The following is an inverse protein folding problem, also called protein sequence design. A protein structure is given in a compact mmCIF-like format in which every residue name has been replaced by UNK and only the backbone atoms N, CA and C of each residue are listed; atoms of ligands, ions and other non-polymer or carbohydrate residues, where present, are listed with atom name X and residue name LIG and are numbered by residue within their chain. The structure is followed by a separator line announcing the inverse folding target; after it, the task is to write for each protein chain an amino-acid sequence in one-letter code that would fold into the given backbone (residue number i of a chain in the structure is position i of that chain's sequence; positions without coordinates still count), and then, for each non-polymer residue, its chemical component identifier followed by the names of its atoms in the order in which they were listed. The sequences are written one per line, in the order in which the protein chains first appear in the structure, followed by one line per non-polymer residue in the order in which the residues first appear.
data_IF_942387372193
#
_entry.id   IF_942387372193
#
_cell.length_a   1.000
_cell.length_b   1.000
_cell.length_c   1.000
_cell.angle_alpha   90.00
_cell.angle_beta   90.00
_cell.angle_gamma   90.00
#
_symmetry.space_group_name_H-M   'P 1'
#
loop_
_entity.id
_entity.type
_entity.pdbx_description
1 polymer ?
#
# COMPACT_ATOMS: atom_id res chain seq x y z
N UNK A 1 24.09 3.24 3.80
CA UNK A 1 23.59 1.49 5.12
C UNK A 1 23.59 0.56 3.56
N UNK A 2 22.68 0.43 2.86
CA UNK A 2 22.86 -0.59 2.00
C UNK A 2 23.98 -1.48 1.24
N UNK A 3 24.35 -0.27 0.18
CA UNK A 3 25.62 -0.52 -0.27
C UNK A 3 26.63 -0.91 0.81
N UNK A 4 26.86 -0.72 2.03
CA UNK A 4 27.63 -0.93 3.28
C UNK A 4 27.62 -2.65 3.46
N UNK A 5 26.56 -2.78 2.60
CA UNK A 5 26.85 -4.50 3.30
C UNK A 5 26.94 -5.24 1.62
N UNK A 6 27.38 -4.62 0.35
CA UNK A 6 27.53 -5.06 -0.84
C UNK A 6 26.77 -6.53 -1.42
N UNK A 7 25.29 -6.03 -1.41
CA UNK A 7 24.87 -6.97 -2.32
C UNK A 7 25.00 -6.98 -3.37
N UNK A 8 24.45 -8.48 -4.07
CA UNK A 8 24.95 -8.83 -5.39
C UNK A 8 23.50 -8.28 -6.34
N UNK A 9 22.17 -8.28 -5.40
CA UNK A 9 21.04 -7.92 -6.10
C UNK A 9 20.40 -7.54 -5.44
N UNK A 10 19.44 -6.28 -5.58
CA UNK A 10 18.40 -5.53 -4.83
C UNK A 10 17.43 -5.72 -5.08
N UNK A 11 16.36 -6.47 -4.76
CA UNK A 11 15.24 -6.44 -5.15
C UNK A 11 13.99 -5.57 -4.64
N UNK A 12 13.12 -4.76 -5.54
CA UNK A 12 12.64 -3.74 -5.01
C UNK A 12 11.09 -4.10 -5.06
N UNK A 13 9.84 -4.05 -3.90
CA UNK A 13 8.51 -4.82 -4.43
C UNK A 13 7.35 -3.59 -3.77
N UNK A 14 6.65 -3.19 -4.65
CA UNK A 14 5.33 -2.30 -4.19
C UNK A 14 5.87 -0.86 -4.26
N UNK A 15 7.35 -0.64 -4.78
CA UNK A 15 8.43 0.88 -5.30
C UNK A 15 9.37 0.44 -5.77
N UNK A 16 9.94 1.23 -6.40
CA UNK A 16 11.15 1.55 -7.47
C UNK A 16 10.76 2.12 -8.57
N UNK A 17 9.37 2.57 -9.23
CA UNK A 17 8.86 3.02 -10.61
C UNK A 17 9.72 4.45 -10.65
N UNK A 18 9.51 4.66 -9.60
CA UNK A 18 9.84 6.71 -9.78
C UNK A 18 11.13 6.99 -8.94
N UNK A 19 11.88 5.86 -8.53
CA UNK A 19 13.15 6.16 -7.56
C UNK A 19 14.66 5.97 -8.27
N UNK A 20 14.36 6.89 -9.54
CA UNK A 20 15.70 7.22 -10.49
C UNK A 20 17.10 7.29 -10.06
N UNK A 21 17.14 8.43 -8.88
CA UNK A 21 18.43 8.50 -8.20
C UNK A 21 18.85 7.43 -7.18
N UNK A 22 17.89 6.71 -6.29
CA UNK A 22 18.28 5.69 -5.89
C UNK A 22 19.01 4.57 -6.54
N UNK A 23 17.76 4.00 -7.62
CA UNK A 23 18.49 2.90 -8.86
C UNK A 23 19.87 3.45 -9.65
N UNK A 24 20.01 4.41 -9.77
CA UNK A 24 21.30 4.96 -10.47
C UNK A 24 22.40 5.29 -9.44
N UNK A 25 22.07 5.29 -8.27
CA UNK A 25 23.27 5.16 -7.30
C UNK A 25 23.46 3.33 -7.07
N UNK A 26 22.70 2.20 -7.27
CA UNK A 26 22.99 1.28 -6.76
C UNK A 26 23.47 0.79 -8.53
N UNK A 27 23.14 1.32 -9.69
CA UNK A 27 24.01 0.80 -10.52
C UNK A 27 25.48 1.07 -10.86
N UNK A 28 25.26 2.93 -9.99
CA UNK A 28 26.80 2.89 -10.09
C UNK A 28 27.93 2.65 -9.01
N UNK A 29 27.38 1.73 -8.24
CA UNK A 29 28.15 0.58 -7.48
C UNK A 29 27.63 -0.97 -7.50
N UNK A 30 27.78 -1.17 -9.07
CA UNK A 30 27.50 -2.68 -9.45
C UNK A 30 26.38 -3.40 -9.14
N UNK A 31 25.90 -2.91 -8.21
CA UNK A 31 24.76 -3.66 -7.53
C UNK A 31 23.58 -3.76 -8.55
N UNK A 32 22.96 -5.08 -8.63
CA UNK A 32 22.17 -5.42 -9.78
C UNK A 32 20.65 -4.84 -9.48
N UNK A 33 19.60 -4.58 -9.73
CA UNK A 33 18.43 -4.14 -9.23
C UNK A 33 17.20 -4.59 -9.83
N UNK A 34 16.22 -5.38 -9.59
CA UNK A 34 14.79 -6.03 -9.72
C UNK A 34 13.86 -5.18 -9.29
N UNK A 35 12.69 -4.82 -10.00
CA UNK A 35 11.95 -4.04 -9.42
C UNK A 35 10.64 -4.65 -10.38
N UNK A 36 9.24 -4.71 -8.91
CA UNK A 36 8.38 -5.60 -9.13
C UNK A 36 7.29 -4.23 -8.39
N UNK A 37 6.79 -3.71 -9.50
CA UNK A 37 5.80 -2.42 -8.78
C UNK A 37 4.62 -2.52 -9.87
N UNK A 38 3.59 -1.47 -9.45
CA UNK A 38 2.22 -1.31 -9.97
C UNK A 38 1.73 0.49 -10.11
N UNK A 39 2.71 0.99 -9.48
CA UNK A 39 2.56 2.86 -9.34
C UNK A 39 2.99 3.11 -11.05
N UNK A 40 2.24 4.82 -10.75
CA UNK A 40 2.81 5.10 -12.14
C UNK A 40 3.95 5.24 -12.48
N UNK A 41 4.46 5.29 -13.74
CA UNK A 41 5.72 4.96 -14.27
C UNK A 41 5.88 6.21 -15.56
N UNK A 42 6.74 7.14 -14.98
CA UNK A 42 7.52 7.76 -16.58
C UNK A 42 8.81 8.35 -16.80
N UNK A 43 8.77 7.99 -18.28
CA UNK A 43 10.43 8.49 -18.46
C UNK A 43 10.59 9.96 -17.99
N UNK A 44 11.91 9.68 -17.33
CA UNK A 44 13.12 8.43 -18.04
C UNK A 44 12.68 7.60 -17.26
N UNK A 45 12.88 6.58 -17.08
CA UNK A 45 12.76 5.44 -16.47
C UNK A 45 14.20 4.89 -15.26
N UNK A 46 14.15 4.77 -14.26
CA UNK A 46 15.32 4.21 -13.67
C UNK A 46 15.96 2.99 -14.11
N UNK A 47 17.44 3.27 -14.10
CA UNK A 47 18.55 2.58 -14.75
C UNK A 47 18.69 1.12 -14.55
N UNK A 48 17.24 0.76 -13.91
CA UNK A 48 17.32 -1.16 -13.12
C UNK A 48 17.73 -1.98 -14.22
N UNK A 49 18.36 -3.45 -13.70
CA UNK A 49 18.18 -4.10 -14.71
C UNK A 49 16.92 -4.61 -15.17
N UNK A 50 15.82 -4.72 -14.46
CA UNK A 50 14.88 -5.30 -14.76
C UNK A 50 13.90 -4.79 -14.06
N UNK A 51 12.52 -4.17 -15.08
CA UNK A 51 11.33 -3.68 -14.14
C UNK A 51 10.22 -4.18 -14.78
N UNK A 52 9.63 -4.88 -13.86
CA UNK A 52 8.09 -5.63 -14.41
C UNK A 52 6.95 -4.71 -13.28
N UNK A 53 6.80 -3.88 -14.32
CA UNK A 53 5.10 -2.74 -14.25
C UNK A 53 4.73 -3.03 -15.27
N UNK A 54 3.19 -3.15 -15.08
CA UNK A 54 2.23 -2.93 -16.51
C UNK A 54 2.02 -1.70 -17.16
N UNK A 55 2.54 -0.87 -16.16
CA UNK A 55 2.23 0.87 -16.53
C UNK A 55 3.97 1.35 -17.42
N UNK A 56 4.82 -0.10 -17.67
CA UNK A 56 5.87 0.95 -17.92
C UNK A 56 5.71 0.70 -19.65
N UNK A 57 5.18 0.43 -20.12
CA UNK A 57 5.05 0.56 -22.39
C UNK A 57 3.67 0.14 -22.23
N UNK A 58 2.72 0.81 -22.71
CA UNK A 58 1.92 1.22 -23.38
C UNK A 58 1.15 -0.03 -24.13
N UNK A 59 1.85 -1.58 -23.94
CA UNK A 59 1.42 -2.70 -24.60
C UNK A 59 0.89 -3.45 -23.48
N UNK A 60 0.96 -3.27 -22.07
CA UNK A 60 0.29 -4.09 -21.25
C UNK A 60 -0.63 -3.35 -20.15
N UNK A 61 -0.95 -1.89 -20.44
CA UNK A 61 -1.91 -1.81 -19.93
C UNK A 61 -3.34 -2.31 -19.75
N UNK A 62 -3.47 -3.55 -20.17
CA UNK A 62 -4.48 -4.42 -19.83
C UNK A 62 -4.27 -4.68 -18.54
N UNK A 63 -2.92 -5.40 -17.71
CA UNK A 63 -2.99 -5.82 -16.14
C UNK A 63 -2.85 -4.45 -15.52
N UNK A 64 -3.07 -2.96 -15.47
CA UNK A 64 -2.49 -2.24 -14.85
C UNK A 64 -3.38 -2.19 -13.82
N UNK A 65 -4.67 -3.24 -13.18
CA UNK A 65 -5.42 -3.35 -11.85
C UNK A 65 -4.50 -4.85 -11.23
N UNK A 66 -3.84 -5.10 -11.37
CA UNK A 66 -2.69 -6.42 -10.23
C UNK A 66 -1.84 -5.38 -9.51
N UNK A 67 -1.77 -5.39 -8.31
CA UNK A 67 -1.12 -5.09 -7.47
C UNK A 67 0.33 -5.69 -7.18
N UNK A 68 1.32 -5.32 -6.63
CA UNK A 68 2.79 -5.45 -6.59
C UNK A 68 2.71 -7.15 -6.29
N UNK A 69 1.82 -7.39 -5.25
CA UNK A 69 2.08 -8.63 -4.26
C UNK A 69 1.56 -10.08 -5.51
N UNK A 70 0.57 -9.12 -6.65
CA UNK A 70 0.15 -10.12 -7.66
C UNK A 70 1.37 -10.37 -8.54
N UNK A 71 1.57 -9.17 -8.87
CA UNK A 71 2.90 -9.20 -9.91
C UNK A 71 4.07 -10.31 -9.40
N UNK A 72 4.66 -10.04 -8.33
CA UNK A 72 5.31 -10.96 -7.55
C UNK A 72 5.08 -12.67 -7.48
N UNK A 73 4.14 -13.06 -7.45
CA UNK A 73 3.00 -14.05 -7.42
C UNK A 73 3.55 -14.82 -8.13
N UNK A 74 3.42 -14.04 -9.86
CA UNK A 74 3.08 -15.01 -10.85
C UNK A 74 4.56 -14.77 -11.28
N UNK A 75 5.47 -13.76 -10.78
CA UNK A 75 6.84 -13.71 -10.92
C UNK A 75 7.45 -14.99 -10.45
N UNK A 76 7.43 -15.44 -9.11
CA UNK A 76 7.73 -16.53 -8.34
C UNK A 76 7.03 -17.59 -9.20
N UNK A 77 6.12 -17.94 -9.55
CA UNK A 77 5.31 -18.81 -10.07
C UNK A 77 6.33 -19.20 -11.82
N UNK A 78 6.61 -18.33 -11.96
CA UNK A 78 7.52 -18.47 -13.48
C UNK A 78 9.01 -18.98 -13.04
N UNK A 79 9.49 -18.22 -11.83
CA UNK A 79 11.20 -18.70 -11.85
C UNK A 79 10.82 -20.15 -11.21
N UNK A 80 9.83 -20.49 -10.10
CA UNK A 80 9.55 -21.61 -9.96
C UNK A 80 10.03 -22.78 -10.97
N UNK A 81 8.94 -22.64 -11.69
CA UNK A 81 8.65 -23.66 -13.13
C UNK A 81 9.83 -23.35 -14.25
N UNK A 82 9.96 -22.64 -14.10
CA UNK A 82 11.92 -22.00 -15.12
C UNK A 82 12.67 -23.09 -14.53
N UNK A 83 13.36 -23.04 -13.03
CA UNK A 83 13.98 -24.02 -12.59
C UNK A 83 13.32 -25.23 -12.12
N UNK A 84 12.72 -25.40 -12.11
CA UNK A 84 11.56 -26.84 -11.71
C UNK A 84 11.71 -27.00 -10.50
N UNK A 85 11.63 -25.89 -9.72
CA UNK A 85 11.88 -25.95 -8.36
C UNK A 85 10.46 -26.80 -7.75
N UNK A 86 9.80 -27.83 -6.79
CA UNK A 86 8.52 -28.62 -6.39
C UNK A 86 8.72 -27.53 -5.37
N UNK A 87 7.99 -26.11 -5.26
CA UNK A 87 7.22 -25.58 -4.10
C UNK A 87 5.90 -24.89 -4.71
N UNK A 88 4.99 -25.36 -3.86
CA UNK A 88 3.83 -25.02 -3.90
C UNK A 88 3.39 -23.45 -3.18
N UNK A 89 2.83 -22.98 -4.60
CA UNK A 89 2.35 -21.39 -3.79
C UNK A 89 0.91 -20.92 -3.49
N UNK A 90 -0.01 -21.69 -3.87
CA UNK A 90 -1.33 -22.01 -3.47
C UNK A 90 -1.52 -20.99 -2.24
N UNK A 91 -0.97 -21.76 -1.33
CA UNK A 91 -1.10 -21.52 0.02
C UNK A 91 -0.65 -19.60 0.19
N UNK A 92 -0.08 -19.13 -0.75
CA UNK A 92 -0.22 -17.75 -0.65
C UNK A 92 -1.08 -16.76 -1.32
N UNK A 93 -2.17 -17.64 -1.91
CA UNK A 93 -3.15 -16.74 -3.01
C UNK A 93 -4.10 -15.45 -1.73
N UNK A 94 -3.97 -16.34 -0.66
CA UNK A 94 -4.79 -15.20 0.11
C UNK A 94 -4.57 -13.75 0.85
N UNK A 95 -2.99 -13.96 0.88
CA UNK A 95 -2.26 -13.13 0.60
C UNK A 95 -2.02 -12.19 -0.69
N UNK A 96 -2.03 -12.88 -1.13
CA UNK A 96 -2.49 -12.36 -3.05
C UNK A 96 -3.73 -11.09 -2.70
N UNK A 97 -4.65 -11.74 -2.50
CA UNK A 97 -6.27 -11.44 -2.37
C UNK A 97 -6.16 -10.09 -1.22
N UNK A 98 -5.80 -10.39 -0.26
CA UNK A 98 -5.55 -9.54 0.94
C UNK A 98 -4.66 -8.19 0.59
N UNK A 99 -3.49 -8.07 -0.50
CA UNK A 99 -2.83 -7.18 -0.79
C UNK A 99 -4.19 -6.56 -1.76
N UNK A 100 -3.99 -7.13 -2.94
CA UNK A 100 -5.26 -6.46 -4.04
C UNK A 100 -6.72 -5.90 -3.15
N UNK A 101 -7.58 -6.59 -1.88
CA UNK A 101 -8.24 -5.80 -1.19
C UNK A 101 -7.65 -4.36 -0.87
N UNK A 102 -6.49 -4.74 0.19
CA UNK A 102 -5.87 -3.30 0.98
C UNK A 102 -5.31 -2.09 0.00
N UNK A 103 -4.74 -2.60 -1.12
CA UNK A 103 -4.53 -1.38 -2.38
C UNK A 103 -5.89 -0.99 -2.89
N UNK A 104 -7.21 -1.68 -2.84
CA UNK A 104 -8.34 -1.13 -3.26
C UNK A 104 -8.28 -1.61 -4.85
N UNK A 105 -7.30 -2.68 -5.25
CA UNK A 105 -7.79 -2.27 -6.59
C UNK A 105 -9.07 -3.57 -7.14
N UNK A 106 -8.97 -3.12 -8.50
CA UNK A 106 -10.39 -3.48 -9.12
C UNK A 106 -10.50 -5.27 -9.15
N UNK A 107 -11.67 -5.99 -8.57
CA UNK A 107 -11.46 -6.73 -8.72
C UNK A 107 -12.54 -7.73 -9.80
N UNK A 108 -11.36 -7.66 -10.98
CA UNK A 108 -11.66 -8.07 -12.42
C UNK A 108 -10.69 -9.24 -12.69
N UNK A 109 -11.30 -9.82 -13.75
CA UNK A 109 -10.48 -10.34 -14.25
C UNK A 109 -9.55 -11.17 -13.97
N UNK A 110 -8.38 -11.21 -13.23
CA UNK A 110 -7.18 -12.25 -12.86
C UNK A 110 -7.62 -11.73 -11.47
N UNK A 111 -7.60 -10.85 -10.58
CA UNK A 111 -8.12 -10.27 -9.46
C UNK A 111 -9.45 -11.26 -9.31
N UNK A 112 -10.08 -11.27 -10.06
CA UNK A 112 -11.64 -11.55 -9.19
C UNK A 112 -11.47 -12.97 -9.57
N UNK A 113 -10.83 -13.88 -10.30
CA UNK A 113 -10.35 -15.18 -10.32
C UNK A 113 -9.83 -15.67 -8.94
N UNK A 114 -8.70 -14.81 -8.93
CA UNK A 114 -7.52 -14.89 -7.69
C UNK A 114 -8.45 -15.17 -5.94
N UNK A 115 -9.75 -13.99 -6.17
CA UNK A 115 -10.63 -13.90 -4.92
C UNK A 115 -11.19 -15.24 -4.56
N UNK A 116 -12.11 -15.58 -6.01
CA UNK A 116 -12.61 -16.71 -6.07
C UNK A 116 -11.95 -18.17 -5.73
N UNK A 117 -11.01 -17.96 -5.67
CA UNK A 117 -9.79 -19.54 -5.85
C UNK A 117 -9.46 -19.49 -4.08
N UNK A 118 -9.17 -18.33 -3.66
CA UNK A 118 -8.56 -18.08 -2.95
C UNK A 118 -9.83 -18.47 -1.59
N UNK A 119 -10.75 -17.68 -1.54
CA UNK A 119 -11.69 -17.40 -0.78
C UNK A 119 -12.22 -19.26 -0.51
N UNK A 120 -12.47 -19.63 -1.71
CA UNK A 120 -12.34 -21.17 -1.75
C UNK A 120 -11.82 -22.28 -1.19
N UNK A 121 -10.64 -21.73 -1.56
CA UNK A 121 -9.78 -23.03 -1.17
C UNK A 121 -8.60 -22.45 0.76
N UNK A 122 -8.92 -21.41 0.81
CA UNK A 122 -8.48 -20.92 1.98
C UNK A 122 -9.44 -21.41 3.34
N UNK A 123 -8.40 -22.55 3.99
CA UNK A 123 -9.27 -22.69 5.66
C UNK A 123 -8.12 -21.99 6.63
N UNK A 124 -9.15 -21.00 7.08
CA UNK A 124 -8.34 -19.71 8.08
C UNK A 124 -7.29 -20.53 9.47
N UNK A 125 -8.02 -22.13 9.53
CA UNK A 125 -7.18 -22.95 10.61
C UNK A 125 -5.75 -22.90 10.25
N UNK A 126 -5.29 -23.18 9.00
CA UNK A 126 -4.07 -23.52 8.14
C UNK A 126 -3.16 -22.72 8.21
N UNK A 127 -3.52 -21.15 8.92
CA UNK A 127 -2.91 -19.96 8.87
C UNK A 127 -2.63 -19.33 10.42
N UNK A 128 -1.87 -19.13 10.95
CA UNK A 128 -1.64 -19.20 12.34
C UNK A 128 -2.09 -17.72 12.47
N UNK A 129 -1.52 -16.75 11.76
CA UNK A 129 -2.07 -14.97 12.04
C UNK A 129 -3.08 -14.60 11.93
N UNK A 130 -3.27 -14.93 10.83
CA UNK A 130 -5.12 -14.56 10.34
C UNK A 130 -5.75 -15.56 11.04
N UNK A 131 -5.59 -16.57 11.38
CA UNK A 131 -6.63 -17.54 12.69
C UNK A 131 -6.72 -16.35 14.08
N UNK A 132 -5.43 -16.26 14.80
CA UNK A 132 -5.36 -15.66 15.84
C UNK A 132 -5.77 -13.71 15.82
N UNK A 133 -6.20 -13.52 14.28
CA UNK A 133 -6.80 -12.11 14.17
C UNK A 133 -8.45 -12.47 14.82
N UNK A 134 -8.46 -13.93 13.98
CA UNK A 134 -10.33 -13.93 14.15
C UNK A 134 -10.83 -14.16 15.93
N UNK A 135 -9.26 -15.01 16.23
CA UNK A 135 -9.94 -15.30 17.27
C UNK A 135 -10.07 -14.54 18.45
N UNK A 136 -8.89 -13.26 18.15
CA UNK A 136 -8.98 -11.86 19.09
C UNK A 136 -10.36 -10.76 18.71
N UNK A 137 -11.18 -10.94 17.21
CA UNK A 137 -11.57 -9.67 16.52
C UNK A 137 -12.94 -10.82 17.56
N UNK A 138 -13.36 -11.85 17.45
CA UNK A 138 -14.34 -12.92 17.93
C UNK A 138 -15.15 -13.52 16.73
N UNK A 139 -14.60 -13.23 15.59
CA UNK A 139 -14.87 -13.84 14.18
C UNK A 139 -15.05 -15.51 14.38
N UNK A 140 -16.03 -15.46 13.79
CA UNK A 140 -16.37 -17.29 13.55
C UNK A 140 -16.68 -17.57 12.00
N UNK A 141 -17.23 -16.65 11.44
CA UNK A 141 -17.30 -17.29 10.08
C UNK A 141 -16.51 -17.39 9.02
N UNK A 142 -16.90 -17.93 8.15
CA UNK A 142 -15.68 -18.15 7.01
C UNK A 142 -15.17 -16.19 6.69
N UNK A 143 -13.45 -16.65 6.67
CA UNK A 143 -13.17 -15.04 5.95
C UNK A 143 -13.76 -14.73 4.45
N UNK A 144 -14.21 -13.29 4.26
CA UNK A 144 -14.25 -12.28 3.16
C UNK A 144 -13.58 -11.35 3.04
N UNK A 145 -14.19 -10.91 2.18
CA UNK A 145 -13.24 -9.55 1.56
C UNK A 145 -13.47 -8.68 2.42
N UNK A 146 -14.66 -8.27 3.17
CA UNK A 146 -15.14 -7.29 4.01
C UNK A 146 -14.29 -7.83 5.32
N UNK A 147 -13.54 -8.87 5.82
CA UNK A 147 -12.42 -9.20 6.81
C UNK A 147 -11.15 -8.88 6.30
N UNK A 148 -11.39 -8.97 5.23
CA UNK A 148 -9.68 -8.70 4.43
C UNK A 148 -9.32 -7.03 4.32
N UNK A 149 -10.58 -6.29 4.13
CA UNK A 149 -10.35 -4.97 3.94
C UNK A 149 -10.40 -4.00 5.04
N UNK A 150 -11.65 -4.28 6.39
CA UNK A 150 -11.72 -3.77 7.53
C UNK A 150 -11.46 -4.27 8.14
N UNK A 151 -11.19 -5.23 8.71
CA UNK A 151 -10.60 -5.73 9.97
C UNK A 151 -8.93 -6.21 10.18
N UNK A 152 -8.40 -6.97 8.43
CA UNK A 152 -7.41 -7.40 8.71
C UNK A 152 -6.16 -6.55 8.17
N UNK A 153 -6.38 -5.75 6.96
CA UNK A 153 -5.63 -4.87 6.60
C UNK A 153 -5.33 -3.67 7.22
N UNK A 154 -6.22 -3.07 8.48
CA UNK A 154 -5.94 -1.88 9.21
C UNK A 154 -5.30 -2.38 10.04
N UNK A 155 -5.12 -3.47 10.74
CA UNK A 155 -4.46 -3.89 11.48
C UNK A 155 -2.61 -3.89 10.98
N UNK A 156 -2.82 -4.41 9.95
CA UNK A 156 -1.34 -4.57 9.45
C UNK A 156 -0.43 -3.19 9.11
N UNK A 157 -1.59 -2.31 8.46
CA UNK A 157 -1.22 -1.42 7.61
C UNK A 157 -0.75 -0.10 9.17
N UNK A 158 -1.31 -0.72 10.53
CA UNK A 158 -1.35 -0.19 11.47
C UNK A 158 0.23 0.28 12.02
N UNK A 159 1.39 -0.37 12.06
CA UNK A 159 2.20 -0.14 12.05
C UNK A 159 3.24 0.98 11.30
N UNK A 160 2.92 0.93 10.16
CA UNK A 160 3.84 1.91 9.07
C UNK A 160 3.20 3.08 9.17
N UNK A 161 1.75 3.32 9.53
CA UNK A 161 1.23 4.83 9.60
C UNK A 161 1.43 5.56 11.01
N UNK A 162 2.19 4.83 11.71
CA UNK A 162 2.21 4.98 13.27
C UNK A 162 3.96 5.20 13.61
N UNK A 163 4.66 4.97 12.33
CA UNK A 163 6.62 4.81 12.09
C UNK A 163 6.96 3.61 12.60
N UNK A 164 6.11 2.31 12.71
CA UNK A 164 6.87 0.79 12.74
C UNK A 164 6.39 0.29 11.59
N UNK A 165 7.05 0.22 10.62
CA UNK A 165 6.77 0.13 9.23
C UNK A 165 6.82 -1.45 9.01
N UNK A 166 8.05 -2.12 9.96
CA UNK A 166 8.56 -3.52 9.97
C UNK A 166 7.87 -4.78 10.81
N UNK A 167 6.93 -3.65 11.44
CA UNK A 167 5.72 -5.36 12.52
C UNK A 167 5.14 -5.90 11.38
N UNK A 168 4.69 -5.62 10.78
CA UNK A 168 3.51 -5.98 9.59
C UNK A 168 4.20 -7.47 9.00
N UNK A 169 5.25 -7.25 8.37
CA UNK A 169 6.42 -7.93 7.82
C UNK A 169 7.06 -8.76 9.29
N UNK A 170 7.37 -8.30 10.22
CA UNK A 170 7.90 -9.34 11.41
C UNK A 170 6.88 -10.53 12.09
N UNK A 171 5.50 -9.92 11.73
CA UNK A 171 4.48 -10.99 12.07
C UNK A 171 3.91 -11.65 11.04
N UNK A 172 4.03 -11.47 9.99
CA UNK A 172 3.69 -12.57 8.56
C UNK A 172 4.63 -13.29 8.29
N UNK A 173 5.80 -12.65 8.11
CA UNK A 173 7.11 -14.25 8.36
C UNK A 173 7.40 -14.65 9.87
N UNK A 174 6.59 -14.61 10.74
CA UNK A 174 7.45 -15.26 12.13
C UNK A 174 7.01 -16.73 12.18
N UNK A 175 8.16 -17.60 12.53
CA UNK A 175 7.80 -18.76 12.47
C UNK A 175 7.62 -19.58 14.16
N UNK A 176 7.60 -18.60 14.96
CA UNK A 176 6.98 -18.59 16.11
C UNK A 176 5.69 -18.13 16.56
N UNK A 177 4.81 -19.09 17.24
CA UNK A 177 3.68 -18.41 18.13
C UNK A 177 3.38 -17.24 19.11
N UNK A 178 4.70 -17.67 19.73
CA UNK A 178 4.99 -16.46 20.83
C UNK A 178 5.19 -15.04 19.90
N UNK A 179 6.35 -15.01 19.28
CA UNK A 179 6.37 -13.97 18.18
C UNK A 179 5.26 -13.19 17.89
N UNK A 180 4.02 -14.18 16.89
CA UNK A 180 2.72 -14.12 16.15
C UNK A 180 2.54 -12.98 17.23
N UNK A 181 1.64 -13.55 18.21
CA UNK A 181 0.67 -13.09 19.56
C UNK A 181 1.47 -11.72 20.12
N UNK A 182 2.80 -11.83 20.60
CA UNK A 182 3.38 -10.64 21.13
C UNK A 182 3.20 -9.06 19.52
N UNK A 183 3.09 -9.82 18.01
CA UNK A 183 3.45 -8.97 17.06
C UNK A 183 2.04 -7.85 16.84
N UNK A 184 1.05 -9.37 17.10
CA UNK A 184 -0.30 -9.19 16.84
C UNK A 184 -1.04 -7.98 17.81
N UNK A 185 -0.57 -8.23 18.93
CA UNK A 185 -0.63 -7.61 20.14
C UNK A 185 -0.64 -5.99 19.74
N UNK A 186 1.13 -5.82 19.56
CA UNK A 186 1.45 -4.42 19.22
C UNK A 186 0.78 -3.86 18.23
N UNK A 187 0.38 -4.18 17.21
CA UNK A 187 -0.22 -4.02 16.03
C UNK A 187 -1.99 -3.87 16.32
N UNK A 188 -2.15 -4.64 17.05
CA UNK A 188 -3.62 -3.84 17.06
C UNK A 188 -3.87 -3.02 18.32
N UNK A 189 -2.53 -2.37 19.23
CA UNK A 189 -2.89 -1.68 19.94
C UNK A 189 -2.53 -0.22 18.75
N UNK A 190 -1.34 -0.09 18.18
CA UNK A 190 -1.27 0.53 17.29
C UNK A 190 -2.45 0.73 16.30
N UNK A 191 -3.41 0.02 15.82
CA UNK A 191 -4.47 0.12 15.11
C UNK A 191 -5.78 1.11 15.77
N UNK A 192 -5.68 1.08 17.31
CA UNK A 192 -6.79 0.99 17.76
C UNK A 192 -6.12 3.00 18.50
N UNK A 193 -5.05 2.96 18.53
CA UNK A 193 -4.21 4.49 18.81
C UNK A 193 -4.52 5.26 17.94
N UNK A 194 -4.48 4.64 16.26
CA UNK A 194 -4.79 5.55 15.13
C UNK A 194 -6.10 5.31 15.47
N UNK A 195 -7.10 4.77 15.62
CA UNK A 195 -8.10 4.83 15.51
C UNK A 195 -8.61 6.11 16.74
N UNK A 196 -8.36 6.36 18.12
CA UNK A 196 -8.28 7.35 18.42
C UNK A 196 -7.66 8.74 17.86
N UNK A 197 -6.63 8.67 17.15
CA UNK A 197 -5.92 9.46 16.85
C UNK A 197 -6.96 10.41 16.10
N UNK A 198 -7.46 9.22 14.85
CA UNK A 198 -8.22 9.58 13.78
C UNK A 198 -9.73 10.82 14.48
N UNK A 199 -10.17 9.25 15.24
CA UNK A 199 -11.70 9.97 15.86
C UNK A 199 -11.28 11.59 16.83
N UNK A 200 -10.26 11.61 16.99
CA UNK A 200 -9.84 13.17 17.61
C UNK A 200 -9.39 14.40 16.59
N UNK A 201 -8.89 13.79 15.57
CA UNK A 201 -8.46 14.67 14.56
C UNK A 201 -10.20 15.43 13.65
N UNK A 202 -11.16 13.97 13.80
CA UNK A 202 -12.20 14.50 12.81
C UNK A 202 -13.39 15.48 13.74
N UNK A 203 -13.25 15.07 15.37
CA UNK A 203 -14.03 15.96 16.21
C UNK A 203 -13.32 17.24 16.32
N UNK A 204 -12.23 17.63 16.16
CA UNK A 204 -10.89 18.70 16.17
C UNK A 204 -11.82 19.78 15.05
N UNK A 205 -12.25 18.91 13.86
CA UNK A 205 -12.45 19.80 12.37
C UNK A 205 -13.44 20.80 12.62
N UNK A 206 -13.61 21.86 12.11
CA UNK A 206 -14.41 22.45 11.69
C UNK A 206 -15.10 22.41 10.21
N UNK A 207 -15.79 21.66 10.25
CA UNK A 207 -17.08 21.52 9.30
C UNK A 207 -17.69 22.29 8.40
N UNK A 208 -18.24 23.45 9.13
CA UNK A 208 -19.00 24.02 9.00
C UNK A 208 -17.70 25.49 7.96
N UNK A 209 -16.76 25.67 8.55
CA UNK A 209 -15.61 26.34 7.87
C UNK A 209 -15.18 25.91 7.16
N UNK A 210 -14.71 24.87 7.04
CA UNK A 210 -14.27 24.21 5.97
C UNK A 210 -14.96 24.40 4.38
N UNK A 211 -16.50 23.88 4.55
CA UNK A 211 -17.17 24.07 3.60
C UNK A 211 -17.55 25.24 2.98
N UNK A 212 -17.56 26.22 3.92
CA UNK A 212 -17.80 28.07 3.39
C UNK A 212 -16.51 28.41 2.21
N UNK A 213 -15.09 28.13 2.89
CA UNK A 213 -14.20 27.86 2.46
C UNK A 213 -13.62 27.38 1.19
N UNK A 214 -14.18 26.67 0.98
CA UNK A 214 -14.25 25.54 0.28
C UNK A 214 -14.80 24.87 -0.77
N UNK A 215 -15.23 25.75 -2.02
CA UNK A 215 -16.46 25.73 -2.90
C UNK A 215 -16.58 24.13 -3.85
N UNK A 216 -15.32 24.16 -4.44
CA UNK A 216 -15.61 22.78 -5.35
C UNK A 216 -13.87 21.23 -5.36
N UNK A 217 -13.45 22.04 -4.36
CA UNK A 217 -12.56 21.74 -4.10
C UNK A 217 -11.86 21.43 -2.54
N UNK A 218 -11.63 20.05 -1.65
CA UNK A 218 -11.07 20.45 0.07
C UNK A 218 -10.16 20.63 0.26
N UNK A 219 -9.27 21.71 0.34
CA UNK A 219 -8.20 21.95 0.94
C UNK A 219 -7.69 22.18 2.65
N UNK A 220 -7.56 21.45 3.48
CA UNK A 220 -7.24 21.11 4.93
C UNK A 220 -6.14 20.95 5.29
N UNK A 221 -5.16 21.85 5.85
CA UNK A 221 -4.01 21.95 6.17
C UNK A 221 -4.18 21.89 8.01
N UNK A 222 -3.48 21.05 8.50
CA UNK A 222 -3.16 20.59 9.76
C UNK A 222 -1.40 20.71 9.80
N UNK A 223 -0.51 21.37 10.53
CA UNK A 223 0.91 21.71 10.34
C UNK A 223 1.50 20.33 11.76
N UNK A 224 0.44 20.32 12.29
CA UNK A 224 0.52 19.54 13.77
C UNK A 224 -0.08 17.86 13.67
N UNK A 225 -0.69 17.70 12.34
CA UNK A 225 -0.83 16.17 11.79
C UNK A 225 0.05 15.34 11.48
N UNK A 226 0.03 14.38 12.07
CA UNK A 226 1.03 13.07 12.24
C UNK A 226 0.78 12.57 9.93
N UNK A 227 1.87 12.44 9.77
CA UNK A 227 1.63 12.20 8.11
C UNK A 227 1.50 10.89 7.46
N UNK A 228 1.57 9.72 8.44
CA UNK A 228 0.70 8.23 7.99
C UNK A 228 -0.81 8.83 8.36
N UNK A 229 -1.26 9.89 8.81
CA UNK A 229 -2.84 9.62 9.16
C UNK A 229 -3.42 10.93 8.24
N UNK A 230 -2.93 11.68 7.23
CA UNK A 230 -2.92 12.44 6.33
C UNK A 230 -4.27 12.12 5.08
N UNK A 231 -3.85 10.70 4.68
CA UNK A 231 -4.01 10.13 3.46
C UNK A 231 -5.92 9.32 4.22
N UNK A 232 -5.83 9.39 5.45
CA UNK A 232 -6.73 8.48 6.35
C UNK A 232 -8.08 9.68 6.35
N UNK A 233 -7.69 10.95 6.75
CA UNK A 233 -8.19 12.05 7.60
C UNK A 233 -8.93 12.54 6.11
N UNK A 234 -7.98 12.83 4.39
CA UNK A 234 -8.62 13.26 3.38
C UNK A 234 -9.57 11.91 2.43
N UNK A 235 -9.50 10.76 2.91
CA UNK A 235 -10.34 10.20 2.68
C UNK A 235 -11.75 10.34 3.13
N UNK A 236 -11.95 10.77 4.91
CA UNK A 236 -13.07 10.98 5.39
C UNK A 236 -13.43 12.69 5.19
N UNK A 237 -12.85 13.58 4.72
CA UNK A 237 -13.58 14.50 4.10
C UNK A 237 -13.76 15.05 2.55
N UNK A 238 -13.33 13.70 2.01
CA UNK A 238 -13.95 13.60 0.44
C UNK A 238 -15.13 12.73 0.83
N UNK A 239 -15.52 11.58 1.69
CA UNK A 239 -16.76 10.97 1.84
C UNK A 239 -17.61 11.71 2.58
N UNK A 240 -17.53 12.70 3.31
CA UNK A 240 -18.39 13.66 4.13
C UNK A 240 -18.91 14.78 3.15
N UNK A 241 -17.64 15.49 2.57
CA UNK A 241 -17.85 16.47 1.39
C UNK A 241 -18.42 16.15 -0.22
N UNK A 242 -17.97 14.95 -0.19
CA UNK A 242 -18.78 13.82 -2.05
C UNK A 242 -17.91 15.57 -2.72
N UNK A 243 -16.12 15.64 -2.09
CA UNK A 243 -15.51 16.43 -3.22
C UNK A 243 -14.26 16.06 -3.09
N UNK A 244 -13.45 16.29 -4.12
CA UNK A 244 -12.14 15.87 -4.69
C UNK A 244 -11.18 17.19 -3.04
N UNK A 245 -10.39 16.20 -2.20
CA UNK A 245 -9.87 16.77 -1.04
C UNK A 245 -8.60 16.38 -1.12
N UNK A 246 -7.87 17.05 -0.90
CA UNK A 246 -6.30 17.23 0.00
C UNK A 246 -6.36 17.81 1.19
N UNK A 247 -5.32 16.69 2.08
CA UNK A 247 -5.02 17.21 3.42
C UNK A 247 -3.29 17.24 3.61
N UNK A 248 -2.76 18.34 3.93
CA UNK A 248 -1.27 18.70 4.08
C UNK A 248 -1.30 19.13 5.31
N UNK A 249 -0.05 18.47 5.98
CA UNK A 249 0.87 18.64 6.71
C UNK A 249 2.30 18.89 6.77
N UNK A 250 2.68 19.46 8.09
CA UNK A 250 4.25 19.49 7.66
C UNK A 250 5.06 18.96 8.35
N UNK A 251 6.19 18.30 7.50
CA UNK A 251 6.95 16.88 7.79
C UNK A 251 8.60 17.41 7.19
N UNK A 252 8.89 17.34 8.40
CA UNK A 252 10.42 18.21 8.64
C UNK A 252 10.70 19.10 7.58
N UNK A 253 11.08 20.11 6.76
CA UNK A 253 11.58 21.28 6.18
C UNK A 253 10.62 21.11 4.94
N UNK A 254 9.37 20.35 4.70
CA UNK A 254 8.11 19.94 3.86
C UNK A 254 6.96 20.26 3.84
N UNK A 255 5.91 20.46 3.14
CA UNK A 255 4.92 20.26 2.92
C UNK A 255 4.95 19.23 2.24
N UNK A 256 3.63 18.04 3.37
CA UNK A 256 3.36 16.62 2.31
C UNK A 256 2.04 16.77 2.60
N UNK A 257 1.38 16.59 1.17
CA UNK A 257 -0.11 16.07 1.26
C UNK A 257 -0.37 15.12 0.85
N UNK A 258 -1.90 14.80 1.51
CA UNK A 258 -2.05 13.44 0.34
C UNK A 258 -3.99 13.82 -0.22
N UNK A 259 -4.17 13.16 -1.46
CA UNK A 259 -5.37 13.86 -2.25
C UNK A 259 -6.22 12.29 -2.19
N UNK A 260 -7.40 12.38 -2.34
CA UNK A 260 -8.34 11.49 -2.96
C UNK A 260 -8.76 12.76 -4.12
N UNK A 261 -9.48 11.58 -4.73
CA UNK A 261 -10.56 12.17 -6.13
C UNK A 261 -11.73 11.70 -5.48
N UNK A 262 -12.86 12.63 -6.44
CA UNK A 262 -13.93 11.49 -6.57
C UNK A 262 -14.21 11.04 -8.19
N UNK A 263 -15.41 10.59 -8.30
CA UNK A 263 -15.40 9.89 -9.59
C UNK A 263 -15.28 11.27 -10.86
N UNK A 264 -15.59 11.91 -10.63
CA UNK A 264 -15.54 13.28 -11.71
C UNK A 264 -14.16 13.84 -11.63
N UNK A 265 -12.98 14.20 -10.95
CA UNK A 265 -11.99 14.79 -11.12
C UNK A 265 -11.11 13.63 -10.40
N UNK A 266 -10.19 13.40 -11.15
CA UNK A 266 -8.85 12.72 -11.42
C UNK A 266 -7.47 13.79 -11.12
N UNK A 267 -7.59 13.49 -9.70
CA UNK A 267 -6.28 14.40 -9.04
C UNK A 267 -4.98 13.56 -9.21
N UNK A 268 -4.93 12.48 -9.64
CA UNK A 268 -3.14 12.40 -10.43
C UNK A 268 -2.86 12.73 -11.43
N UNK A 269 -4.65 13.19 -12.43
CA UNK A 269 -3.30 13.85 -13.52
C UNK A 269 -3.55 15.41 -13.07
N UNK A 270 -3.92 16.36 -12.06
CA UNK A 270 -3.86 17.46 -11.56
C UNK A 270 -2.55 17.77 -10.46
N UNK A 271 -2.22 16.81 -9.85
CA UNK A 271 -0.39 16.56 -9.61
C UNK A 271 0.56 15.94 -10.47
N UNK A 272 0.15 15.54 -11.83
CA UNK A 272 1.07 15.34 -12.77
C UNK A 272 1.47 16.55 -13.27
N UNK A 273 0.20 17.04 -13.42
CA UNK A 273 0.83 18.95 -13.95
C UNK A 273 1.23 19.53 -13.35
N UNK A 274 0.88 19.31 -11.78
CA UNK A 274 2.35 20.41 -10.74
C UNK A 274 3.57 20.25 -10.67
N UNK A 275 3.59 19.00 -11.50
CA UNK A 275 5.43 18.54 -11.41
C UNK A 275 5.56 19.33 -12.77
N UNK A 276 4.68 18.73 -13.51
CA UNK A 276 5.55 19.10 -14.44
C UNK A 276 5.58 20.81 -14.84
N UNK A 277 5.04 21.35 -14.21
CA UNK A 277 5.36 22.96 -14.29
C UNK A 277 5.94 23.62 -12.54
N UNK A 278 6.71 22.06 -11.77
CA UNK A 278 7.69 22.30 -11.22
C UNK A 278 6.90 23.34 -9.89
N UNK A 279 5.75 23.19 -9.46
CA UNK A 279 5.18 23.83 -8.10
C UNK A 279 5.42 22.88 -7.48
N UNK A 280 5.09 21.54 -7.55
CA UNK A 280 5.51 20.53 -6.72
C UNK A 280 6.68 19.79 -6.89
N UNK A 281 7.71 19.82 -5.55
CA UNK A 281 8.97 18.88 -5.46
C UNK A 281 8.46 17.31 -5.77
N UNK A 282 7.75 16.88 -5.77
CA UNK A 282 7.57 14.99 -5.76
C UNK A 282 5.76 15.32 -5.84
N UNK A 283 5.50 13.89 -6.65
CA UNK A 283 4.15 13.72 -6.48
C UNK A 283 4.01 12.18 -7.15
N UNK A 284 2.85 11.78 -6.74
CA UNK A 284 2.57 10.35 -7.39
C UNK A 284 1.44 9.80 -6.49
N UNK A 285 0.83 8.51 -7.69
CA UNK A 285 -0.47 7.64 -7.00
C UNK A 285 -0.73 6.66 -7.82
#
# INVERSE_FOLDING_TARGET
KLILKKPKLVIMVDCGSTSIDAINYLAKNDIKSLVIDHHEINKPYPKANVIINPKKNNGYIKYDYLCATTLSYFFLEMFIKKNRYKLDLRKYLIYVLLATVADVMPLRKFNRLIAIKALKEFKIQNNYVLNEIYKLSNKKNKINIKDLGYLIAPILNAGGRLGKSNHATQLLTADNNQVVRKKLSELINLNEKRKKIESTILENIDFKRIKKENENFIIYYDPTMNEGLIGIIAARLKDFFNKPTMVITRSNNFLKGSARSTNNVNIGKVIKNLLDKNIILNGGG
#
